data_IF_478274485331
#
_entry.id   IF_478274485331
#
_cell.length_a   1.000
_cell.length_b   1.000
_cell.length_c   1.000
_cell.angle_alpha   90.00
_cell.angle_beta   90.00
_cell.angle_gamma   90.00
#
_symmetry.space_group_name_H-M   'P 1'
#
loop_
_entity.id
_entity.type
_entity.pdbx_description
1 polymer ?
#
# COMPACT_ATOMS: atom_id res chain seq x y z
N UNK A 1 26.37 -21.15 -7.71
CA UNK A 1 25.68 -19.57 -7.52
C UNK A 1 24.08 -19.57 -7.99
N UNK A 2 23.41 -19.91 -6.76
CA UNK A 2 21.99 -19.71 -6.92
C UNK A 2 21.92 -19.00 -5.83
N UNK A 3 22.54 -18.29 -4.59
CA UNK A 3 22.28 -17.58 -3.60
C UNK A 3 21.54 -15.73 -3.96
N UNK A 4 21.84 -15.36 -5.02
CA UNK A 4 21.44 -14.07 -5.09
C UNK A 4 20.10 -13.77 -5.84
N UNK A 5 19.79 -14.50 -6.89
CA UNK A 5 18.15 -14.87 -6.99
C UNK A 5 17.30 -15.10 -5.80
N UNK A 6 17.74 -15.69 -5.18
CA UNK A 6 16.78 -16.02 -3.77
C UNK A 6 16.71 -14.95 -2.99
N UNK A 7 17.31 -13.58 -2.75
CA UNK A 7 17.47 -12.65 -1.90
C UNK A 7 16.30 -12.37 -2.94
N UNK A 8 16.48 -11.67 -3.96
CA UNK A 8 15.40 -10.69 -4.78
C UNK A 8 13.90 -11.52 -5.15
N UNK A 9 13.77 -12.83 -4.98
CA UNK A 9 12.54 -13.10 -5.09
C UNK A 9 11.32 -13.10 -3.29
N UNK A 10 12.56 -13.53 -2.11
CA UNK A 10 12.09 -13.70 -0.76
C UNK A 10 11.75 -11.75 -0.60
N UNK A 11 12.93 -10.46 -0.97
CA UNK A 11 12.21 -9.16 -1.55
C UNK A 11 11.02 -9.06 -2.17
N UNK A 12 10.52 -9.66 -2.91
CA UNK A 12 9.38 -9.43 -4.11
C UNK A 12 7.87 -9.92 -3.29
N UNK A 13 8.64 -10.81 -2.61
CA UNK A 13 7.28 -11.73 -1.77
C UNK A 13 6.73 -10.89 -0.51
N UNK A 14 7.76 -10.02 -0.03
CA UNK A 14 7.90 -9.51 1.28
C UNK A 14 7.05 -8.20 0.55
N UNK A 15 7.18 -7.55 -0.47
CA UNK A 15 6.60 -6.58 -1.24
C UNK A 15 5.10 -7.02 -1.26
N UNK A 16 4.79 -7.99 -1.88
CA UNK A 16 3.77 -8.50 -2.11
C UNK A 16 2.55 -8.46 -0.99
N UNK A 17 3.39 -9.16 0.28
CA UNK A 17 2.70 -9.66 1.45
C UNK A 17 2.31 -7.64 1.92
N UNK A 18 2.86 -6.83 2.21
CA UNK A 18 3.07 -5.23 2.83
C UNK A 18 1.85 -4.54 1.86
N UNK A 19 1.81 -5.11 0.59
CA UNK A 19 0.90 -4.20 -0.63
C UNK A 19 -0.41 -5.24 0.22
N UNK A 20 -0.75 -6.17 -0.05
CA UNK A 20 -1.96 -7.14 0.71
C UNK A 20 -2.33 -6.47 1.95
N UNK A 21 -1.28 -6.67 3.18
CA UNK A 21 -1.68 -5.95 4.54
C UNK A 21 -2.52 -4.50 4.14
N UNK A 22 -2.04 -3.36 3.38
CA UNK A 22 -2.33 -2.47 3.27
C UNK A 22 -3.87 -2.39 2.62
N UNK A 23 -4.05 -3.19 1.65
CA UNK A 23 -5.95 -3.57 1.15
C UNK A 23 -6.47 -3.55 2.06
N UNK A 24 -5.88 -4.83 3.04
CA UNK A 24 -6.81 -5.70 3.87
C UNK A 24 -7.09 -4.35 5.34
N UNK A 25 -6.72 -3.75 5.44
CA UNK A 25 -6.51 -2.73 6.44
C UNK A 25 -7.40 -1.59 6.13
N UNK A 26 -7.36 -0.93 4.90
CA UNK A 26 -7.74 -0.18 4.25
C UNK A 26 -9.17 -0.73 3.88
N UNK A 27 -9.61 -1.54 3.53
CA UNK A 27 -11.10 -2.39 3.28
C UNK A 27 -11.86 -2.25 4.82
N UNK A 28 -10.57 -2.59 6.16
CA UNK A 28 -11.04 -2.53 6.92
C UNK A 28 -11.99 -1.17 7.49
N UNK A 29 -11.27 -0.21 7.51
CA UNK A 29 -11.41 1.08 7.57
C UNK A 29 -11.99 1.85 6.45
N UNK A 30 -12.80 1.43 5.72
CA UNK A 30 -14.20 2.05 4.94
C UNK A 30 -15.21 0.83 5.15
N UNK A 31 -15.16 0.08 5.45
CA UNK A 31 -15.80 -0.77 6.29
C UNK A 31 -16.31 0.30 7.76
N UNK A 32 -15.82 0.41 8.54
CA UNK A 32 -15.84 1.36 9.86
C UNK A 32 -16.10 2.78 9.04
N UNK A 33 -15.81 3.51 8.26
CA UNK A 33 -16.06 4.46 7.90
C UNK A 33 -17.78 4.07 7.44
N UNK A 34 -18.10 3.46 6.71
CA UNK A 34 -19.50 2.87 6.57
C UNK A 34 -20.60 3.08 7.33
N UNK A 35 -20.28 2.22 8.80
CA UNK A 35 -20.98 1.71 9.52
C UNK A 35 -21.22 3.27 10.53
N UNK A 36 -20.09 3.99 10.35
CA UNK A 36 -20.03 5.24 11.12
C UNK A 36 -21.53 6.01 10.62
N UNK A 37 -21.22 6.29 9.33
CA UNK A 37 -22.37 6.83 8.01
C UNK A 37 -23.53 6.07 8.40
N UNK A 38 -23.79 4.64 8.71
CA UNK A 38 -24.80 4.33 9.03
C UNK A 38 -25.60 4.46 10.40
N UNK A 39 -25.24 5.68 11.06
CA UNK A 39 -25.85 5.78 12.50
C UNK A 39 -26.67 7.13 12.50
N UNK A 40 -27.27 7.50 11.73
CA UNK A 40 -27.87 8.66 11.49
C UNK A 40 -26.73 9.52 11.75
N UNK A 41 -26.28 10.31 11.46
CA UNK A 41 -24.73 11.45 11.67
C UNK A 41 -25.18 12.80 11.45
N UNK A 42 -24.25 13.65 12.89
CA UNK A 42 -24.62 14.79 12.51
C UNK A 42 -23.89 15.31 11.07
N UNK A 43 -24.51 16.60 10.32
CA UNK A 43 -24.25 17.12 9.07
C UNK A 43 -22.39 17.78 9.52
N UNK A 44 -22.19 18.23 10.51
CA UNK A 44 -21.01 18.47 10.90
C UNK A 44 -19.55 17.73 10.54
N UNK A 45 -19.98 16.69 10.84
CA UNK A 45 -19.15 15.41 10.92
C UNK A 45 -18.96 14.90 8.85
N UNK A 46 -19.72 15.05 8.24
CA UNK A 46 -19.66 14.67 7.08
C UNK A 46 -18.93 15.25 6.06
N UNK A 47 -18.20 16.33 6.28
CA UNK A 47 -17.12 16.86 5.07
C UNK A 47 -15.72 16.31 5.95
N UNK A 48 -15.65 15.90 6.99
CA UNK A 48 -14.30 15.06 7.59
C UNK A 48 -14.67 13.45 7.19
N UNK A 49 -15.58 12.89 6.59
CA UNK A 49 -15.53 11.93 7.11
C UNK A 49 -15.34 11.25 5.25
N UNK A 50 -15.80 12.50 4.52
CA UNK A 50 -15.46 12.59 3.00
C UNK A 50 -14.04 12.72 2.96
N UNK A 51 -13.25 13.51 3.38
CA UNK A 51 -11.88 13.30 3.21
C UNK A 51 -11.40 12.11 3.08
N UNK A 52 -11.58 11.66 4.27
CA UNK A 52 -11.12 9.92 5.15
C UNK A 52 -11.98 9.21 3.87
N UNK A 53 -12.58 9.21 3.57
CA UNK A 53 -13.38 8.24 2.06
C UNK A 53 -12.30 8.54 1.09
N UNK A 54 -11.90 9.88 0.39
CA UNK A 54 -11.31 10.46 -0.47
C UNK A 54 -10.03 10.20 -0.14
N UNK A 55 -9.32 10.23 0.86
CA UNK A 55 -7.96 9.72 1.37
C UNK A 55 -7.66 7.98 0.97
N UNK A 56 -8.27 6.98 1.90
CA UNK A 56 -8.47 5.56 1.31
C UNK A 56 -8.55 5.42 0.03
N UNK A 57 -9.47 5.96 -0.92
CA UNK A 57 -10.04 5.44 -2.75
C UNK A 57 -8.58 5.79 -2.92
N UNK A 58 -7.70 6.96 -2.68
CA UNK A 58 -6.13 6.98 -3.32
C UNK A 58 -5.07 5.91 -3.00
N UNK A 59 -5.48 5.95 -1.46
CA UNK A 59 -4.90 4.70 -1.06
C UNK A 59 -4.89 3.44 -1.81
N UNK A 60 -6.40 3.22 -2.25
CA UNK A 60 -6.26 1.71 -3.09
C UNK A 60 -5.89 1.75 -4.18
N UNK A 61 -5.76 3.00 -4.83
CA UNK A 61 -4.96 3.64 -6.34
C UNK A 61 -3.74 3.43 -6.58
N UNK A 62 -2.97 3.79 -5.38
CA UNK A 62 -1.55 3.59 -4.83
C UNK A 62 -1.21 2.09 -4.96
N UNK A 63 -2.04 1.54 -3.96
CA UNK A 63 -1.72 -0.47 -3.73
C UNK A 63 -1.76 -0.92 -5.48
N UNK A 64 -2.75 -0.68 -6.30
CA UNK A 64 -3.01 -1.12 -7.42
C UNK A 64 -2.00 -0.58 -8.50
N UNK A 65 -1.62 0.66 -8.41
CA UNK A 65 -0.50 0.62 -9.13
C UNK A 65 1.00 0.12 -8.78
N UNK A 66 1.27 0.09 -7.18
CA UNK A 66 2.80 -0.70 -6.67
C UNK A 66 2.68 -2.32 -7.46
N UNK A 67 1.29 -2.23 -7.36
CA UNK A 67 1.10 -4.21 -7.47
C UNK A 67 1.35 -4.31 -8.86
N UNK A 68 1.22 -3.63 -9.60
CA UNK A 68 1.55 -3.25 -11.17
C UNK A 68 2.85 -3.05 -11.44
N UNK A 69 3.64 -2.38 -10.65
CA UNK A 69 4.92 -2.38 -11.28
C UNK A 69 6.03 -3.25 -10.27
N UNK A 70 5.41 -3.99 -9.19
CA UNK A 70 6.03 -5.10 -8.44
C UNK A 70 5.90 -6.13 -9.20
N UNK A 71 5.02 -6.34 -10.27
CA UNK A 71 4.31 -7.53 -11.01
C UNK A 71 5.59 -7.39 -12.34
N UNK A 72 5.57 -6.05 -12.95
CA UNK A 72 6.29 -5.87 -14.01
C UNK A 72 7.67 -6.06 -13.91
N UNK A 73 8.35 -5.57 -12.49
CA UNK A 73 9.84 -5.90 -12.04
C UNK A 73 10.74 -7.49 -11.85
N UNK A 74 9.34 -8.14 -11.45
CA UNK A 74 9.13 -9.31 -11.79
C UNK A 74 9.50 -10.60 -12.73
N UNK A 75 8.69 -10.04 -13.55
CA UNK A 75 8.41 -10.32 -14.96
C UNK A 75 9.43 -9.69 -15.58
N UNK A 76 10.08 -8.61 -15.35
CA UNK A 76 11.73 -8.42 -15.80
C UNK A 76 12.84 -8.97 -15.49
N UNK A 77 12.66 -9.13 -14.43
CA UNK A 77 13.98 -10.06 -13.78
C UNK A 77 13.56 -11.73 -14.14
N UNK A 78 12.63 -12.41 -14.04
CA UNK A 78 12.70 -13.42 -14.48
C UNK A 78 13.11 -13.67 -16.20
N UNK A 79 12.48 -12.87 -16.72
CA UNK A 79 13.33 -12.69 -17.93
C UNK A 79 15.23 -12.86 -18.44
N UNK A 80 15.23 -11.68 -17.53
CA UNK A 80 16.70 -11.71 -17.10
C UNK A 80 17.45 -12.67 -16.09
N UNK A 81 16.94 -12.97 -15.50
CA UNK A 81 17.44 -14.58 -14.70
C UNK A 81 18.70 -15.40 -15.38
N UNK A 82 18.86 -15.29 -16.98
CA UNK A 82 20.46 -16.09 -17.60
C UNK A 82 21.16 -15.35 -17.54
N UNK A 83 21.20 -13.57 -17.12
CA UNK A 83 22.27 -12.41 -17.35
C UNK A 83 22.59 -12.22 -15.93
N UNK A 84 23.49 -13.10 -15.72
CA UNK A 84 24.05 -12.62 -14.06
C UNK A 84 25.14 -11.84 -14.35
N UNK A 85 25.91 -10.74 -13.44
CA UNK A 85 25.14 -10.07 -12.75
C UNK A 85 23.35 -9.27 -13.37
N UNK A 86 22.43 -8.88 -12.94
CA UNK A 86 21.66 -8.43 -13.15
C UNK A 86 22.15 -6.87 -13.20
N UNK A 87 21.38 -6.04 -14.92
CA UNK A 87 21.82 -4.64 -14.91
C UNK A 87 21.53 -4.08 -13.88
N UNK A 88 22.18 -2.77 -13.80
CA UNK A 88 22.07 -1.35 -12.94
C UNK A 88 20.85 -0.77 -13.47
N UNK A 89 20.29 -0.99 -14.44
CA UNK A 89 18.81 -0.38 -14.75
C UNK A 89 18.07 -1.37 -13.98
N UNK A 90 18.09 -2.37 -13.62
CA UNK A 90 16.90 -3.02 -12.70
C UNK A 90 17.38 -3.13 -11.51
N UNK A 91 18.63 -3.33 -11.16
CA UNK A 91 18.81 -2.79 -9.26
C UNK A 91 18.16 -1.01 -9.24
N UNK A 92 18.04 -0.30 -9.92
CA UNK A 92 17.83 1.11 -9.81
C UNK A 92 16.17 1.00 -9.73
N UNK A 93 15.48 0.46 -10.58
CA UNK A 93 13.59 0.01 -10.35
C UNK A 93 13.86 -0.86 -9.31
N UNK A 94 14.54 -1.59 -8.96
CA UNK A 94 14.04 -2.37 -7.29
C UNK A 94 14.32 -1.35 -6.29
N UNK A 95 14.94 -0.52 -6.29
CA UNK A 95 15.38 0.45 -5.05
C UNK A 95 13.91 1.34 -5.17
N UNK A 96 13.65 1.74 -6.54
CA UNK A 96 12.39 2.65 -6.73
C UNK A 96 11.23 2.01 -6.10
N UNK A 97 11.17 0.95 -6.53
CA UNK A 97 9.37 0.10 -6.11
C UNK A 97 9.96 0.15 -4.30
N UNK A 98 11.06 -0.12 -3.85
CA UNK A 98 11.03 -0.43 -2.35
C UNK A 98 10.75 1.07 -1.62
N UNK A 99 11.34 1.78 -2.01
CA UNK A 99 10.99 3.47 -1.66
C UNK A 99 9.51 3.73 -1.62
N UNK A 100 8.80 3.76 -2.45
CA UNK A 100 7.68 3.79 -3.01
C UNK A 100 6.69 3.08 -2.02
N UNK A 101 7.27 1.27 -1.86
CA UNK A 101 6.56 0.78 -0.82
C UNK A 101 6.16 1.32 0.46
N UNK A 102 8.02 1.49 1.01
CA UNK A 102 7.98 2.77 2.45
C UNK A 102 7.12 3.82 2.30
N UNK A 103 7.12 4.22 1.40
CA UNK A 103 5.99 5.41 1.75
C UNK A 103 5.11 5.13 1.56
N UNK A 104 4.22 4.45 0.66
CA UNK A 104 2.73 3.65 0.99
C UNK A 104 2.62 3.23 2.16
N UNK A 105 3.41 2.93 2.88
CA UNK A 105 3.24 2.29 4.17
C UNK A 105 3.12 3.57 5.40
N UNK A 106 4.21 4.20 5.24
CA UNK A 106 3.93 5.48 5.89
C UNK A 106 2.60 6.01 5.75
N UNK A 107 1.87 6.23 4.94
CA UNK A 107 1.24 7.26 4.26
C UNK A 107 -0.20 6.47 4.76
N UNK A 108 0.05 5.17 4.71
CA UNK A 108 -1.26 4.71 5.15
C UNK A 108 -1.61 4.62 6.94
N UNK A 109 -0.06 4.12 7.49
CA UNK A 109 -0.04 4.38 8.85
C UNK A 109 -0.30 5.36 9.48
N UNK A 110 -0.09 7.18 8.64
CA UNK A 110 -0.65 8.33 9.53
C UNK A 110 -2.07 8.36 8.65
N UNK A 111 -2.75 7.90 8.10
CA UNK A 111 -4.18 8.13 7.44
C UNK A 111 -4.88 6.98 8.63
N UNK A 112 -4.44 6.00 9.26
CA UNK A 112 -4.91 5.19 10.01
C UNK A 112 -4.79 5.62 11.33
N UNK A 113 -4.04 6.37 11.67
CA UNK A 113 -3.86 7.08 12.77
C UNK A 113 -4.56 8.08 13.18
N UNK A 114 -4.99 9.19 11.98
CA UNK A 114 -5.84 10.17 12.02
C UNK A 114 -7.19 9.58 11.72
N UNK A 115 -7.62 8.79 10.95
CA UNK A 115 -8.86 8.10 11.53
C UNK A 115 -9.53 7.79 12.67
N UNK A 116 -8.18 7.20 13.40
CA UNK A 116 -8.71 6.32 14.76
C UNK A 116 -8.58 7.60 15.77
N UNK A 117 -7.61 8.76 15.47
CA UNK A 117 -7.77 9.62 16.50
C UNK A 117 -9.55 10.49 16.48
N UNK A 118 -9.35 10.39 15.19
CA UNK A 118 -11.01 11.49 14.40
C UNK A 118 -11.85 10.37 15.14
N UNK A 119 -12.38 9.15 14.65
CA UNK A 119 -13.52 8.34 15.71
C UNK A 119 -13.00 8.40 16.95
N UNK A 120 -12.10 8.48 17.91
CA UNK A 120 -11.97 8.47 19.26
C UNK A 120 -12.87 10.06 19.62
N UNK A 121 -11.84 11.09 18.74
CA UNK A 121 -12.87 12.49 19.48
C UNK A 121 -14.30 12.50 19.48
N UNK A 122 -14.77 11.80 18.27
CA UNK A 122 -15.76 12.72 17.60
C UNK A 122 -17.12 11.31 17.62
N UNK A 123 -16.94 10.68 18.11
CA UNK A 123 -17.75 9.51 18.73
C UNK A 123 -17.32 8.25 19.91
N UNK A 124 -16.61 9.06 20.87
CA UNK A 124 -16.41 8.03 22.70
C UNK A 124 -17.08 9.21 23.14
#
# INVERSE_FOLDING_TARGET
>A
MHDNLNGHFLQQESWKYILRVVEDETIFFKTKLSRVLANDLEKSHLNDLEIFQHRFLMMDEQVVLLRHEVRELQEIIQQQAVATPLPASIITQQQGVALKIERLQQSFNELASDFSSYLHQSFT
#
